data_IF_436881295338
#
_entry.id   IF_436881295338
#
_cell.length_a   1.000
_cell.length_b   1.000
_cell.length_c   1.000
_cell.angle_alpha   90.00
_cell.angle_beta   90.00
_cell.angle_gamma   90.00
#
_symmetry.space_group_name_H-M   'P 1'
#
loop_
_entity.id
_entity.type
_entity.pdbx_description
1 polymer ?
#
# COMPACT_ATOMS: atom_id res chain seq x y z
N UNK A 1 -9.28 18.21 -14.44
CA UNK A 1 -9.14 18.04 -12.76
C UNK A 1 -7.50 18.02 -12.39
N UNK A 2 -7.61 18.83 -10.98
CA UNK A 2 -6.36 18.65 -10.85
C UNK A 2 -5.27 17.34 -10.37
N UNK A 3 -6.53 15.81 -9.69
CA UNK A 3 -6.22 15.14 -9.14
C UNK A 3 -5.09 14.32 -10.54
N UNK A 4 -5.77 14.29 -12.00
CA UNK A 4 -4.97 13.69 -13.02
C UNK A 4 -3.48 14.06 -13.24
N UNK A 5 -3.20 15.26 -13.04
CA UNK A 5 -1.78 16.16 -13.07
C UNK A 5 -0.72 15.74 -12.18
N UNK A 6 -1.20 14.84 -10.57
CA UNK A 6 -0.23 14.36 -9.90
C UNK A 6 -0.23 13.04 -9.58
N UNK A 7 -0.63 12.30 -10.32
CA UNK A 7 -1.05 10.77 -10.16
C UNK A 7 -0.61 10.22 -10.77
N UNK A 8 1.46 10.45 -10.45
CA UNK A 8 2.13 9.19 -11.03
C UNK A 8 1.86 7.59 -9.82
N UNK A 9 0.53 7.29 -10.51
CA UNK A 9 0.46 5.96 -10.06
C UNK A 9 1.54 4.92 -11.09
N UNK A 10 2.42 4.25 -10.70
CA UNK A 10 3.64 3.24 -10.55
C UNK A 10 3.30 2.69 -11.59
N UNK A 11 3.94 2.57 -12.70
CA UNK A 11 3.56 2.02 -14.43
C UNK A 11 4.33 0.93 -14.36
N UNK A 12 4.43 -0.33 -14.67
CA UNK A 12 2.96 -1.04 -14.38
C UNK A 12 2.75 -0.86 -12.74
N UNK A 13 1.12 -0.79 -12.46
CA UNK A 13 0.65 -1.44 -11.16
C UNK A 13 1.44 -2.59 -10.05
N UNK A 14 1.31 -2.08 -9.03
CA UNK A 14 1.69 -2.85 -8.27
C UNK A 14 1.03 -3.28 -7.25
N UNK A 15 0.64 -4.46 -5.89
CA UNK A 15 0.17 -4.83 -4.72
C UNK A 15 1.33 -4.10 -3.98
N UNK A 16 0.40 -3.64 -2.89
CA UNK A 16 1.41 -3.14 -1.90
C UNK A 16 1.18 -3.87 -0.65
N UNK A 17 2.46 -4.90 -0.08
CA UNK A 17 1.98 -5.18 1.42
C UNK A 17 1.54 -4.43 2.25
N UNK A 18 1.07 -5.07 3.66
CA UNK A 18 0.94 -3.74 4.61
C UNK A 18 2.15 -3.37 5.09
N UNK A 19 3.51 -4.31 5.18
CA UNK A 19 4.44 -3.36 5.47
C UNK A 19 4.73 -2.85 4.95
N UNK A 20 5.03 -3.10 3.57
CA UNK A 20 5.47 -1.96 2.43
C UNK A 20 4.57 -0.62 2.25
N UNK A 21 3.33 -0.55 2.61
CA UNK A 21 2.60 0.61 2.88
C UNK A 21 3.18 1.58 4.47
N UNK A 22 3.51 0.41 5.19
CA UNK A 22 3.87 1.17 6.71
C UNK A 22 4.91 1.97 6.16
N UNK A 23 6.19 1.32 5.49
CA UNK A 23 7.10 1.95 5.67
C UNK A 23 6.67 3.66 4.53
N UNK A 24 6.18 3.14 3.54
CA UNK A 24 5.69 4.31 2.84
C UNK A 24 5.20 5.69 3.57
N UNK A 25 3.96 5.40 4.59
CA UNK A 25 3.86 6.26 5.62
C UNK A 25 4.44 6.46 6.49
N UNK A 26 5.68 5.91 6.82
CA UNK A 26 6.48 6.55 7.87
C UNK A 26 7.58 7.92 7.35
N UNK A 27 7.27 7.59 5.76
CA UNK A 27 8.15 8.74 5.10
C UNK A 27 7.59 10.16 5.51
N UNK A 28 5.99 10.45 5.61
CA UNK A 28 5.39 11.41 5.85
C UNK A 28 5.18 11.55 7.75
N UNK A 29 6.09 10.76 8.40
CA UNK A 29 6.03 11.04 10.04
C UNK A 29 5.80 9.30 10.49
N UNK A 30 6.20 9.54 11.39
CA UNK A 30 6.23 8.15 12.59
C UNK A 30 4.15 8.19 12.94
N UNK A 31 3.97 9.18 13.48
CA UNK A 31 2.86 9.28 13.50
C UNK A 31 1.54 8.29 12.21
N UNK A 32 2.03 8.88 11.21
CA UNK A 32 1.02 8.07 9.44
C UNK A 32 1.57 6.34 10.19
N UNK A 33 2.83 6.03 10.30
CA UNK A 33 2.95 4.29 10.70
C UNK A 33 2.61 4.36 11.27
N UNK A 34 1.97 4.94 12.84
CA UNK A 34 1.32 4.14 14.02
C UNK A 34 -0.64 4.23 13.36
N UNK A 35 -0.96 5.16 12.65
CA UNK A 35 -2.14 5.19 12.52
C UNK A 35 -2.10 4.13 11.25
N UNK A 36 -1.53 4.02 10.32
CA UNK A 36 -1.65 2.53 9.39
C UNK A 36 -1.40 1.22 10.27
N UNK A 37 -0.30 0.88 11.30
CA UNK A 37 -0.40 -0.21 12.05
C UNK A 37 -1.49 -0.46 12.88
N UNK A 38 -2.57 0.71 13.29
CA UNK A 38 -3.99 0.52 13.95
C UNK A 38 -4.96 0.29 12.81
N UNK A 39 -5.28 0.53 12.08
CA UNK A 39 -5.68 0.02 10.54
C UNK A 39 -5.71 -1.00 10.82
N UNK A 40 -4.38 -1.71 10.16
CA UNK A 40 -4.44 -2.93 10.28
C UNK A 40 -4.54 -3.76 11.03
N UNK A 41 -3.85 -3.65 12.27
CA UNK A 41 -5.07 -3.97 13.64
C UNK A 41 -6.70 -4.47 13.65
N UNK A 42 -7.26 -3.15 13.08
CA UNK A 42 -8.72 -3.28 13.40
C UNK A 42 -9.06 -4.06 12.44
N UNK A 43 -8.38 -3.91 10.96
CA UNK A 43 -9.12 -4.73 9.72
C UNK A 43 -8.65 -5.76 9.42
N UNK A 44 -7.98 -6.27 10.03
CA UNK A 44 -6.91 -7.35 9.57
C UNK A 44 -5.99 -7.24 8.00
N UNK A 45 -5.11 -7.80 7.99
CA UNK A 45 -3.93 -8.24 6.86
C UNK A 45 -4.49 -8.84 5.90
N UNK A 46 -4.48 -8.64 4.49
CA UNK A 46 -5.12 -9.17 3.47
C UNK A 46 -4.36 -9.96 2.79
N UNK A 47 -4.34 -11.40 2.10
CA UNK A 47 -3.26 -12.05 1.73
C UNK A 47 -3.21 -11.22 0.33
N UNK A 48 -2.14 -10.24 0.16
CA UNK A 48 -2.09 -9.95 -1.16
C UNK A 48 -1.00 -10.49 -1.95
N UNK A 49 -0.64 -11.81 -1.82
CA UNK A 49 -0.21 -12.82 -2.67
C UNK A 49 -1.34 -13.27 -3.22
N UNK A 50 -1.91 -14.20 -2.98
CA UNK A 50 -3.20 -14.20 -3.29
C UNK A 50 -3.93 -13.50 -4.30
N UNK A 51 -4.21 -12.07 -4.41
CA UNK A 51 -4.51 -11.13 -4.59
C UNK A 51 -3.59 -10.75 -5.87
N UNK A 52 -2.44 -10.66 -6.03
CA UNK A 52 -1.65 -10.39 -6.89
C UNK A 52 -1.36 -11.64 -7.72
N UNK A 53 -1.29 -12.49 -7.62
CA UNK A 53 -2.04 -13.80 -8.40
C UNK A 53 -2.91 -13.98 -9.20
N UNK A 54 -3.79 -13.60 -8.51
CA UNK A 54 -5.27 -13.79 -9.39
C UNK A 54 -5.23 -12.65 -10.49
N UNK A 55 -4.64 -11.31 -10.13
CA UNK A 55 -4.97 -10.22 -11.14
C UNK A 55 -3.56 -10.37 -11.88
N UNK A 56 -2.78 -11.37 -12.04
CA UNK A 56 -1.57 -11.48 -12.62
C UNK A 56 -0.46 -9.76 -12.56
N UNK A 57 -0.33 -9.73 -11.39
CA UNK A 57 0.09 -8.24 -10.62
C UNK A 57 1.68 -8.44 -9.98
N UNK A 58 2.38 -7.99 -10.49
CA UNK A 58 3.48 -7.63 -9.16
C UNK A 58 3.30 -7.46 -7.55
N UNK A 59 4.10 -7.70 -6.86
CA UNK A 59 4.05 -7.55 -5.44
C UNK A 59 5.30 -6.33 -4.94
N UNK A 60 4.82 -5.36 -4.39
CA UNK A 60 6.22 -4.65 -3.27
C UNK A 60 6.37 -4.82 -2.24
N UNK A 61 6.92 -4.94 -1.57
CA UNK A 61 7.72 -6.02 -0.29
C UNK A 61 8.08 -5.00 0.23
#
# INVERSE_FOLDING_TARGET
>A
MVADKYNSKSIPPRFLTAEAYARKAARFGEENRQRWEELVQQYGNIDVPALAAEFHMDIEY
#
